data_IF_709348418514
#
_entry.id   IF_709348418514
#
_cell.length_a   1.000
_cell.length_b   1.000
_cell.length_c   1.000
_cell.angle_alpha   90.00
_cell.angle_beta   90.00
_cell.angle_gamma   90.00
#
_symmetry.space_group_name_H-M   'P 1'
#
loop_
_entity.id
_entity.type
_entity.pdbx_description
1 polymer ?
#
# COMPACT_ATOMS: atom_id res chain seq x y z
N UNK A 1 -18.20 19.31 28.05
CA UNK A 1 -17.98 20.15 27.06
C UNK A 1 -18.29 19.76 25.46
N UNK A 2 -18.86 20.53 24.72
CA UNK A 2 -18.93 19.85 23.27
C UNK A 2 -17.51 20.61 22.31
N UNK A 3 -17.12 19.79 21.75
CA UNK A 3 -15.58 19.71 20.84
C UNK A 3 -16.14 21.32 20.37
N UNK A 4 -17.36 21.21 19.57
CA UNK A 4 -17.37 22.20 18.40
C UNK A 4 -17.28 23.94 19.30
N UNK A 5 -17.76 23.66 20.51
CA UNK A 5 -18.35 24.83 21.33
C UNK A 5 -16.47 25.53 22.08
N UNK A 6 -15.88 24.50 22.51
CA UNK A 6 -14.42 25.14 22.41
C UNK A 6 -13.80 25.51 21.30
N UNK A 7 -13.51 24.88 20.09
CA UNK A 7 -12.96 25.68 19.09
C UNK A 7 -13.62 26.62 18.54
N UNK A 8 -15.04 27.43 18.80
CA UNK A 8 -15.56 28.49 18.44
C UNK A 8 -14.90 29.61 19.32
N UNK A 9 -14.92 29.32 20.32
CA UNK A 9 -14.19 29.97 21.29
C UNK A 9 -13.12 31.06 20.98
N UNK A 10 -12.02 29.55 21.10
CA UNK A 10 -10.42 29.49 20.57
C UNK A 10 -9.76 30.02 19.46
N UNK A 11 -11.12 29.91 18.01
CA UNK A 11 -10.60 30.26 16.31
C UNK A 11 -12.19 30.59 16.06
N UNK A 12 -12.58 32.00 16.19
CA UNK A 12 -13.62 32.65 15.96
C UNK A 12 -13.63 32.63 14.64
N UNK A 13 -12.64 33.29 14.04
CA UNK A 13 -11.99 33.45 12.78
C UNK A 13 -11.96 32.18 11.55
N UNK A 14 -12.22 30.80 12.20
CA UNK A 14 -11.84 29.79 11.71
C UNK A 14 -12.70 29.06 10.54
N UNK A 15 -12.32 29.15 9.15
CA UNK A 15 -13.44 29.35 7.74
C UNK A 15 -14.15 27.76 8.44
N UNK A 16 -14.50 26.96 8.97
CA UNK A 16 -15.19 26.43 9.36
C UNK A 16 -16.30 26.54 10.74
N UNK A 17 -15.60 27.09 11.15
CA UNK A 17 -16.47 27.78 12.54
C UNK A 17 -17.95 29.05 11.98
N UNK A 18 -16.93 29.81 10.90
CA UNK A 18 -17.46 31.20 10.19
C UNK A 18 -18.58 30.27 9.11
N UNK A 19 -18.56 29.42 8.60
CA UNK A 19 -19.65 28.46 7.64
C UNK A 19 -20.52 27.98 8.21
N UNK A 20 -20.59 27.40 9.58
CA UNK A 20 -21.52 26.88 10.68
C UNK A 20 -22.33 28.10 11.10
N UNK A 21 -21.44 29.47 11.20
CA UNK A 21 -22.67 30.33 11.35
C UNK A 21 -23.89 31.01 10.51
N UNK A 22 -23.08 31.07 9.38
CA UNK A 22 -23.66 31.17 7.86
C UNK A 22 -24.94 30.11 7.87
N UNK A 23 -24.55 29.21 8.06
CA UNK A 23 -26.10 27.91 7.65
C UNK A 23 -27.25 28.32 8.78
N UNK A 24 -26.78 29.35 9.82
CA UNK A 24 -28.03 29.82 10.83
C UNK A 24 -28.66 30.70 10.16
N UNK A 25 -28.09 31.30 9.52
CA UNK A 25 -28.57 32.77 8.96
C UNK A 25 -29.37 32.70 7.40
N UNK A 26 -28.90 31.43 7.15
CA UNK A 26 -29.80 31.60 5.55
C UNK A 26 -30.75 30.98 5.51
N UNK A 27 -31.87 30.65 7.12
CA UNK A 27 -33.02 30.35 7.09
C UNK A 27 -34.01 31.87 6.92
N UNK A 28 -33.86 32.60 7.11
CA UNK A 28 -34.47 34.09 7.00
C UNK A 28 -33.91 34.98 6.65
N UNK A 29 -34.94 35.35 5.02
CA UNK A 29 -35.40 35.66 4.52
C UNK A 29 -35.02 36.76 3.35
N UNK A 30 -34.99 36.61 2.28
CA UNK A 30 -35.07 37.61 0.98
C UNK A 30 -35.01 38.82 1.43
N UNK A 31 -34.40 39.92 1.01
CA UNK A 31 -35.14 41.59 0.01
C UNK A 31 -33.59 42.12 -0.26
N UNK A 32 -33.97 41.95 -1.85
CA UNK A 32 -33.41 43.34 -2.59
C UNK A 32 -31.96 44.08 -2.80
N UNK A 33 -31.21 44.54 -3.66
CA UNK A 33 -30.95 45.24 -4.25
C UNK A 33 -29.46 46.28 -3.70
N UNK A 34 -28.47 46.47 -4.18
CA UNK A 34 -27.46 46.38 -5.73
C UNK A 34 -26.09 46.70 -5.66
N UNK A 35 -25.66 46.17 -6.47
CA UNK A 35 -24.52 45.87 -7.42
C UNK A 35 -23.27 46.83 -6.94
N UNK A 36 -21.62 46.09 -7.38
CA UNK A 36 -20.69 46.13 -8.15
C UNK A 36 -19.97 45.14 -7.58
N UNK A 37 -19.85 43.87 -9.08
CA UNK A 37 -19.14 43.71 -9.66
C UNK A 37 -17.44 42.89 -9.25
N UNK A 38 -17.86 41.32 -8.65
CA UNK A 38 -16.77 40.51 -9.44
C UNK A 38 -16.73 39.58 -10.01
N UNK A 39 -15.69 39.43 -10.71
CA UNK A 39 -15.86 38.65 -11.94
C UNK A 39 -16.23 37.04 -11.71
N UNK A 40 -17.61 36.90 -11.56
CA UNK A 40 -17.96 35.34 -11.27
C UNK A 40 -17.99 34.42 -12.42
N UNK A 41 -17.22 33.44 -12.35
CA UNK A 41 -17.50 32.34 -13.26
C UNK A 41 -18.59 32.11 -13.22
N UNK A 42 -19.52 31.68 -13.68
CA UNK A 42 -20.93 30.80 -13.42
C UNK A 42 -20.56 29.76 -13.20
N UNK A 43 -20.85 28.95 -11.96
CA UNK A 43 -20.98 27.57 -11.56
C UNK A 43 -22.63 27.15 -12.10
N UNK A 44 -22.86 26.89 -13.48
CA UNK A 44 -24.08 26.43 -13.45
C UNK A 44 -24.65 25.14 -12.84
N UNK A 45 -25.39 25.65 -11.70
CA UNK A 45 -26.10 24.98 -10.67
C UNK A 45 -27.10 23.91 -11.76
N UNK A 46 -26.60 23.32 -13.04
CA UNK A 46 -27.64 22.10 -12.92
C UNK A 46 -27.81 21.24 -12.04
N UNK A 47 -28.97 20.42 -12.28
CA UNK A 47 -29.23 19.41 -11.25
C UNK A 47 -28.43 18.45 -11.59
N UNK A 48 -27.35 17.49 -11.01
CA UNK A 48 -26.97 16.33 -11.02
C UNK A 48 -27.23 15.99 -12.35
N UNK A 49 -27.54 15.44 -13.14
CA UNK A 49 -28.15 14.43 -14.22
C UNK A 49 -27.90 13.16 -14.57
N UNK A 50 -27.97 12.47 -13.75
CA UNK A 50 -27.25 10.82 -13.60
C UNK A 50 -27.28 10.17 -14.82
N UNK A 51 -27.76 10.99 -15.96
CA UNK A 51 -27.07 9.95 -16.80
C UNK A 51 -25.89 10.46 -17.63
N UNK A 52 -25.11 11.48 -17.15
CA UNK A 52 -23.78 11.65 -17.24
C UNK A 52 -22.23 10.43 -16.60
N UNK A 53 -22.90 10.03 -15.68
CA UNK A 53 -22.13 9.09 -15.49
C UNK A 53 -21.47 8.25 -16.34
N UNK A 54 -19.75 8.72 -16.84
CA UNK A 54 -19.20 8.18 -17.76
C UNK A 54 -19.27 6.58 -17.37
N UNK A 55 -19.98 5.91 -17.98
CA UNK A 55 -19.72 4.11 -18.07
C UNK A 55 -18.65 4.17 -18.21
N UNK A 56 -17.79 4.09 -16.42
CA UNK A 56 -16.58 2.83 -17.20
C UNK A 56 -17.10 1.44 -17.48
N UNK A 57 -16.50 1.60 -19.07
CA UNK A 57 -16.55 -0.05 -19.47
C UNK A 57 -16.10 -0.74 -18.56
N UNK A 58 -16.76 -1.69 -18.40
CA UNK A 58 -16.37 -2.95 -17.37
C UNK A 58 -15.05 -3.82 -18.36
N UNK A 59 -14.00 -3.48 -18.03
CA UNK A 59 -12.73 -3.59 -18.35
C UNK A 59 -13.07 -5.20 -18.18
N UNK A 60 -13.19 -5.86 -19.73
CA UNK A 60 -13.74 -6.89 -19.37
C UNK A 60 -12.36 -8.23 -19.37
N UNK A 61 -12.17 -8.51 -17.81
CA UNK A 61 -11.18 -9.07 -17.27
C UNK A 61 -12.68 -10.46 -17.14
N UNK A 62 -12.18 -11.10 -18.53
CA UNK A 62 -12.94 -12.22 -18.42
C UNK A 62 -11.70 -13.39 -17.78
N UNK A 63 -11.40 -13.30 -17.13
CA UNK A 63 -10.99 -14.41 -16.02
C UNK A 63 -11.69 -15.01 -14.74
N UNK A 64 -12.54 -16.35 -15.32
CA UNK A 64 -12.95 -17.14 -13.48
C UNK A 64 -11.75 -17.09 -13.21
N UNK A 65 -10.60 -16.85 -12.73
CA UNK A 65 -9.75 -16.80 -11.58
C UNK A 65 -9.86 -15.84 -10.88
N UNK A 66 -9.72 -16.36 -9.69
CA UNK A 66 -10.00 -15.65 -7.82
C UNK A 66 -8.66 -15.28 -7.52
N UNK A 67 -7.81 -14.23 -8.77
CA UNK A 67 -6.58 -14.20 -8.46
C UNK A 67 -6.39 -12.49 -7.98
N UNK A 68 -6.49 -12.48 -6.86
CA UNK A 68 -6.09 -11.23 -6.39
C UNK A 68 -5.04 -10.18 -7.09
N UNK A 69 -5.56 -9.42 -8.19
CA UNK A 69 -4.27 -8.17 -8.71
C UNK A 69 -4.38 -7.17 -7.64
N UNK A 70 -3.26 -7.06 -7.26
CA UNK A 70 -2.88 -6.33 -6.30
C UNK A 70 -2.43 -5.34 -6.96
N UNK A 71 -3.01 -3.60 -7.71
CA UNK A 71 -2.40 -2.73 -8.30
C UNK A 71 -0.98 -2.11 -8.07
N UNK A 72 0.01 -1.66 -8.73
CA UNK A 72 1.10 -0.66 -8.40
C UNK A 72 0.37 0.33 -7.85
N UNK A 73 -0.64 1.08 -7.38
CA UNK A 73 -0.97 1.72 -7.14
C UNK A 73 -1.56 1.79 -5.89
N UNK A 74 -2.35 0.77 -5.19
CA UNK A 74 -2.59 0.07 -4.37
C UNK A 74 -1.35 0.42 -3.15
N UNK A 75 -0.28 -0.80 -3.76
CA UNK A 75 0.83 -0.64 -3.06
C UNK A 75 1.67 0.53 -2.82
N UNK A 76 1.56 1.45 -3.74
CA UNK A 76 1.93 2.69 -3.55
C UNK A 76 0.93 3.74 -2.23
N UNK A 77 -0.26 3.49 -2.25
CA UNK A 77 -1.11 4.03 -1.41
C UNK A 77 -0.78 3.94 0.23
N UNK A 78 -0.52 2.00 0.32
CA UNK A 78 0.06 1.39 1.30
C UNK A 78 1.26 1.83 1.87
N UNK A 79 2.32 1.76 0.93
CA UNK A 79 3.54 2.53 1.23
C UNK A 79 3.56 3.82 2.24
N UNK A 80 2.58 5.05 1.62
CA UNK A 80 2.58 6.54 2.08
C UNK A 80 2.11 6.07 3.46
N UNK A 81 1.41 5.01 4.15
CA UNK A 81 0.83 4.94 5.29
C UNK A 81 1.85 4.75 6.73
N UNK A 82 3.23 4.15 5.78
CA UNK A 82 4.20 4.00 7.16
C UNK A 82 4.92 5.17 6.75
N UNK A 83 4.87 6.30 7.24
CA UNK A 83 5.89 7.32 7.33
C UNK A 83 6.33 7.44 8.41
N UNK A 84 5.55 7.33 9.67
CA UNK A 84 5.89 7.67 10.74
C UNK A 84 6.40 6.43 12.02
N UNK A 85 6.40 4.83 10.57
CA UNK A 85 6.47 3.38 11.12
C UNK A 85 7.89 3.67 12.45
N UNK A 86 7.44 3.17 13.66
CA UNK A 86 8.28 3.47 14.70
C UNK A 86 9.83 2.09 14.77
N UNK A 87 9.65 1.50 13.77
CA UNK A 87 10.53 0.03 13.53
C UNK A 87 11.63 0.32 12.39
N UNK A 88 12.83 0.23 12.95
CA UNK A 88 13.56 0.68 11.44
C UNK A 88 14.30 -1.05 11.20
N UNK A 89 14.16 -2.22 11.87
CA UNK A 89 14.74 -3.40 11.05
C UNK A 89 13.53 -4.38 10.64
N UNK A 90 13.05 -5.19 12.00
CA UNK A 90 11.97 -6.19 11.76
C UNK A 90 11.39 -5.44 12.92
N UNK A 91 9.69 -5.83 12.66
CA UNK A 91 9.50 -5.87 11.22
C UNK A 91 9.55 -4.45 10.62
N UNK A 92 10.23 -4.73 9.49
CA UNK A 92 10.44 -3.36 8.23
C UNK A 92 9.39 -3.14 8.01
N UNK A 93 9.22 -1.59 7.47
CA UNK A 93 7.89 -0.97 6.62
C UNK A 93 7.80 -2.07 5.26
N UNK A 94 8.51 -2.16 4.81
CA UNK A 94 9.16 -3.16 3.61
C UNK A 94 8.07 -4.32 3.98
N UNK A 95 8.16 -5.36 4.90
CA UNK A 95 8.16 -5.89 5.14
C UNK A 95 6.18 -6.31 5.68
N UNK A 96 6.00 -5.28 6.28
CA UNK A 96 4.92 -4.44 7.14
C UNK A 96 3.94 -4.53 5.43
N UNK A 97 4.41 -3.81 4.26
CA UNK A 97 4.12 -3.34 2.62
C UNK A 97 3.01 -4.97 2.29
N UNK A 98 4.59 -5.79 2.06
CA UNK A 98 4.60 -6.94 1.30
C UNK A 98 3.72 -7.96 2.11
N UNK A 99 3.40 -8.23 3.40
CA UNK A 99 2.59 -8.32 4.01
C UNK A 99 0.70 -7.77 4.00
N UNK A 100 0.61 -7.11 3.26
CA UNK A 100 -0.64 -6.31 2.99
C UNK A 100 -1.16 -5.61 4.16
N UNK A 101 -0.54 -4.80 4.73
CA UNK A 101 -0.84 -4.01 5.93
C UNK A 101 -0.97 -2.59 5.89
N UNK A 102 -1.55 -1.82 6.41
CA UNK A 102 -2.02 -0.70 6.36
C UNK A 102 -0.84 0.01 7.91
N UNK A 103 -0.49 1.13 8.04
CA UNK A 103 -0.49 1.20 9.20
C UNK A 103 -1.44 2.47 9.46
N UNK A 104 -2.01 2.45 10.75
CA UNK A 104 -2.91 3.22 11.23
C UNK A 104 -2.89 4.36 11.56
N UNK A 105 -1.67 4.89 11.58
CA UNK A 105 -1.16 6.15 12.29
C UNK A 105 -1.17 6.41 13.48
N UNK A 106 -1.58 5.41 14.29
CA UNK A 106 -0.71 5.32 15.76
C UNK A 106 -0.09 4.13 16.39
N UNK A 107 0.64 4.68 16.67
CA UNK A 107 2.54 3.60 16.90
C UNK A 107 2.12 2.35 16.13
N UNK A 108 2.43 1.24 16.44
CA UNK A 108 2.96 0.53 15.87
C UNK A 108 1.54 -0.47 15.15
N UNK A 109 0.51 0.10 15.20
CA UNK A 109 -0.57 -0.61 14.75
C UNK A 109 -0.88 -0.41 13.48
N UNK A 110 -1.21 -1.38 12.75
CA UNK A 110 -1.49 -2.11 11.24
C UNK A 110 -2.68 -2.70 11.26
N UNK A 111 -3.46 -2.67 9.62
CA UNK A 111 -4.34 -3.02 10.00
C UNK A 111 -4.70 -3.66 8.10
N UNK A 112 -4.96 -4.94 7.90
CA UNK A 112 -5.21 -5.62 6.68
C UNK A 112 -6.63 -5.36 6.10
N UNK A 113 -6.62 -4.69 5.18
CA UNK A 113 -8.06 -3.92 4.58
C UNK A 113 -8.50 -5.34 3.59
N UNK A 114 -8.10 -7.12 3.78
CA UNK A 114 -8.77 -7.93 2.68
C UNK A 114 -9.58 -8.87 4.12
N UNK A 115 -8.75 -8.74 5.31
CA UNK A 115 -9.97 -9.20 6.46
C UNK A 115 -10.10 -8.90 7.76
N UNK A 116 -9.37 -7.59 7.80
CA UNK A 116 -9.68 -6.72 8.87
C UNK A 116 -8.75 -7.02 9.78
N UNK A 117 -8.11 -8.21 9.95
CA UNK A 117 -6.74 -8.40 11.14
C UNK A 117 -6.24 -7.04 11.65
N UNK A 118 -6.35 -6.86 12.96
CA UNK A 118 -5.67 -5.60 13.35
C UNK A 118 -4.29 -6.10 14.18
N UNK A 119 -2.93 -5.76 13.73
CA UNK A 119 -2.09 -6.24 15.16
C UNK A 119 -1.43 -5.06 15.45
N UNK A 120 -0.93 -5.03 16.57
CA UNK A 120 0.15 -3.96 17.52
C UNK A 120 1.05 -4.46 18.14
N UNK A 121 1.61 -3.47 18.95
CA UNK A 121 2.57 -4.55 20.02
C UNK A 121 3.94 -5.25 19.19
N UNK A 122 4.22 -4.74 18.41
CA UNK A 122 5.19 -5.40 17.29
C UNK A 122 6.84 -5.62 18.18
N UNK A 123 6.88 -6.98 18.07
CA UNK A 123 8.29 -7.49 18.94
C UNK A 123 9.79 -6.95 17.71
N UNK A 124 10.55 -6.17 17.89
CA UNK A 124 11.84 -6.02 17.47
C UNK A 124 12.35 -7.27 16.80
N UNK A 125 12.96 -7.70 15.91
CA UNK A 125 13.65 -8.53 15.58
C UNK A 125 13.14 -10.11 15.86
N UNK A 126 11.67 -10.14 16.13
CA UNK A 126 11.29 -11.52 16.21
C UNK A 126 9.89 -11.80 15.23
N UNK A 127 9.31 -10.65 15.32
CA UNK A 127 7.95 -10.44 14.98
C UNK A 127 7.99 -10.44 13.31
N UNK A 128 7.92 -11.43 12.58
CA UNK A 128 7.40 -11.30 10.77
C UNK A 128 6.42 -11.05 10.36
N UNK A 129 5.56 -10.29 10.08
CA UNK A 129 4.55 -9.64 9.90
C UNK A 129 3.61 -10.61 8.54
N UNK A 130 4.43 -11.51 7.94
CA UNK A 130 4.13 -12.46 6.84
C UNK A 130 3.25 -13.80 7.74
N UNK A 131 4.20 -13.95 8.21
CA UNK A 131 3.80 -15.14 9.29
C UNK A 131 2.54 -15.04 10.06
N UNK A 132 2.98 -13.70 11.11
CA UNK A 132 2.06 -13.03 12.02
C UNK A 132 0.37 -13.19 10.52
N UNK A 133 0.26 -12.82 9.64
CA UNK A 133 -0.65 -12.79 8.98
C UNK A 133 -1.71 -14.01 8.70
N UNK A 134 -0.44 -15.15 8.38
CA UNK A 134 -0.51 -16.20 7.98
C UNK A 134 -1.12 -16.91 9.04
N UNK A 135 -0.63 -17.10 10.33
CA UNK A 135 -1.05 -17.54 11.68
C UNK A 135 -2.19 -17.40 11.92
N UNK A 136 -2.96 -15.85 12.00
CA UNK A 136 -3.86 -15.23 12.60
C UNK A 136 -4.95 -15.12 11.55
N UNK A 137 -4.47 -15.36 10.44
CA UNK A 137 -5.64 -14.82 9.65
C UNK A 137 -5.83 -15.74 7.81
N UNK A 138 -5.82 -17.45 8.22
CA UNK A 138 -5.11 -18.29 7.02
C UNK A 138 -6.00 -18.08 6.17
N UNK A 139 -7.12 -17.66 6.32
CA UNK A 139 -8.16 -17.69 5.35
C UNK A 139 -8.34 -16.22 4.45
N UNK A 140 -7.67 -15.62 4.89
CA UNK A 140 -7.80 -13.87 4.32
C UNK A 140 -7.62 -14.00 2.63
N UNK A 141 -7.98 -13.63 1.81
CA UNK A 141 -8.01 -13.29 0.34
C UNK A 141 -6.59 -12.87 0.26
N UNK A 142 -6.25 -11.95 0.81
CA UNK A 142 -4.15 -11.37 0.15
C UNK A 142 -3.44 -12.68 0.90
N UNK A 143 -3.84 -13.11 1.88
CA UNK A 143 -3.02 -14.43 2.45
C UNK A 143 -3.49 -15.51 1.38
N UNK A 144 -4.13 -16.01 0.83
CA UNK A 144 -4.48 -16.93 0.06
C UNK A 144 -4.08 -16.49 -0.99
N UNK A 145 -3.81 -15.49 -1.80
CA UNK A 145 -3.59 -15.44 -3.09
C UNK A 145 -1.79 -14.43 -3.22
N UNK A 146 -1.37 -14.34 -2.25
CA UNK A 146 -0.27 -13.36 -2.19
C UNK A 146 1.04 -14.05 -1.24
N UNK A 147 0.83 -14.31 -0.24
CA UNK A 147 1.82 -14.83 1.15
C UNK A 147 1.37 -16.44 0.80
N UNK A 148 0.61 -17.24 0.40
CA UNK A 148 0.40 -18.24 0.62
C UNK A 148 0.20 -19.08 -1.12
N UNK A 149 1.46 -18.97 -1.53
CA UNK A 149 1.44 -19.88 -3.09
C UNK A 149 2.99 -20.03 -3.56
N UNK A 150 3.03 -21.09 -4.39
CA UNK A 150 3.78 -22.20 -4.65
C UNK A 150 5.29 -22.16 -4.66
N UNK A 151 5.84 -23.07 -4.27
CA UNK A 151 7.38 -22.74 -5.13
C UNK A 151 6.68 -23.00 -6.86
N UNK A 152 6.96 -21.88 -6.90
CA UNK A 152 7.04 -21.45 -8.86
C UNK A 152 8.01 -22.49 -9.39
N UNK A 153 7.59 -24.07 -9.61
CA UNK A 153 8.48 -24.92 -10.47
C UNK A 153 8.87 -24.15 -11.28
N UNK A 154 10.23 -24.54 -11.12
CA UNK A 154 11.55 -23.90 -11.73
C UNK A 154 11.21 -24.39 -12.68
N UNK A 155 10.44 -24.49 -14.07
CA UNK A 155 11.16 -24.58 -15.58
C UNK A 155 12.05 -24.32 -15.92
N UNK A 156 13.24 -24.76 -15.74
CA UNK A 156 14.58 -24.79 -16.40
C UNK A 156 14.47 -25.32 -18.08
N UNK A 157 14.59 -24.31 -18.95
CA UNK A 157 14.48 -24.54 -20.33
C UNK A 157 15.61 -24.96 -20.32
N UNK A 158 16.21 -25.92 -20.01
CA UNK A 158 17.41 -26.50 -20.92
C UNK A 158 17.32 -26.52 -22.29
N UNK A 159 18.04 -25.42 -22.78
CA UNK A 159 18.55 -25.34 -24.36
C UNK A 159 19.43 -26.25 -24.19
N UNK A 160 19.22 -27.43 -24.83
CA UNK A 160 20.06 -28.43 -25.50
C UNK A 160 20.40 -28.02 -26.92
N UNK A 161 21.66 -27.19 -27.41
CA UNK A 161 22.69 -26.77 -28.75
C UNK A 161 23.23 -26.22 -28.28
N UNK A 162 24.27 -26.96 -28.18
CA UNK A 162 25.94 -26.55 -28.16
C UNK A 162 26.33 -27.90 -27.79
N UNK A 163 26.36 -28.96 -28.69
CA UNK A 163 27.72 -30.04 -29.01
C UNK A 163 28.52 -29.84 -29.40
N UNK A 164 29.72 -30.25 -28.90
CA UNK A 164 31.15 -30.69 -29.21
C UNK A 164 31.84 -29.14 -30.14
N UNK A 165 33.11 -28.80 -29.49
CA UNK A 165 34.23 -29.35 -29.81
C UNK A 165 35.38 -29.26 -28.84
N UNK A 166 35.95 -30.97 -28.82
CA UNK A 166 36.68 -31.69 -27.89
C UNK A 166 38.39 -31.32 -28.00
N UNK A 167 38.97 -31.12 -27.41
CA UNK A 167 40.27 -30.89 -27.01
C UNK A 167 40.62 -31.29 -25.49
N UNK A 168 41.15 -33.33 -25.67
CA UNK A 168 42.07 -34.45 -25.04
C UNK A 168 43.28 -33.68 -24.74
N UNK A 169 43.87 -33.50 -23.50
CA UNK A 169 45.22 -34.03 -23.26
C UNK A 169 45.40 -34.34 -22.18
N UNK A 170 45.38 -35.79 -21.58
CA UNK A 170 45.77 -36.41 -20.84
C UNK A 170 47.34 -35.84 -20.60
N UNK A 171 48.28 -36.20 -19.60
CA UNK A 171 48.30 -36.87 -18.50
C UNK A 171 49.39 -37.32 -17.79
N UNK A 172 49.20 -37.50 -16.28
CA UNK A 172 50.44 -38.41 -15.97
C UNK A 172 51.44 -37.78 -14.92
N UNK A 173 51.60 -37.63 -13.54
CA UNK A 173 53.03 -38.17 -12.60
C UNK A 173 54.18 -37.39 -12.73
N UNK A 174 54.95 -37.36 -11.42
CA UNK A 174 55.08 -37.66 -10.33
C UNK A 174 56.00 -36.82 -9.52
N UNK A 175 56.40 -37.33 -8.57
CA UNK A 175 57.96 -36.90 -7.68
C UNK A 175 58.10 -35.26 -7.53
N UNK A 176 58.87 -34.10 -6.79
CA UNK A 176 59.65 -35.14 -5.20
C UNK A 176 60.36 -34.14 -5.17
N UNK A 177 61.01 -34.06 -3.78
CA UNK A 177 61.86 -33.23 -3.40
C UNK A 177 61.73 -31.82 -2.89
N UNK A 178 61.51 -32.08 -1.37
CA UNK A 178 62.26 -30.79 -0.64
C UNK A 178 63.90 -30.78 -0.64
N UNK A 179 64.71 -29.92 -0.14
CA UNK A 179 64.30 -28.93 1.37
C UNK A 179 64.71 -27.78 1.18
N UNK A 180 64.87 -26.94 2.71
CA UNK A 180 65.94 -26.33 3.37
C UNK A 180 66.24 -24.64 2.42
N UNK A 181 65.49 -23.83 3.53
CA UNK A 181 66.47 -22.91 4.52
C UNK A 181 66.14 -21.44 4.67
N UNK A 182 65.77 -21.18 5.57
CA UNK A 182 66.11 -19.80 6.28
C UNK A 182 66.58 -18.90 5.83
N UNK A 183 65.83 -17.34 6.24
CA UNK A 183 66.29 -16.42 6.30
C UNK A 183 65.44 -15.23 6.62
#
# INVERSE_FOLDING_TARGET
MQPITIHSKQRPECPFILSLKQSVISNKAFTSLATTTIRSIPIKTEPENPSKRQKIEPINLETSSNTLVETNLLKQVRRRTFSHWPHRTIPSTAQMIESGFFNCNVGDRVICIYCNLICQQWTPHTDDPCEVHKTLSPSCIYVTAKLIRPAASSIIIVNENSTSTTSNMNSSTATGLDPLRSN
#
